data_IF_683624053307
#
_entry.id   IF_683624053307
#
_cell.length_a   1.000
_cell.length_b   1.000
_cell.length_c   1.000
_cell.angle_alpha   90.00
_cell.angle_beta   90.00
_cell.angle_gamma   90.00
#
_symmetry.space_group_name_H-M   'P 1'
#
loop_
_entity.id
_entity.type
_entity.pdbx_description
1 polymer ?
#
# COMPACT_ATOMS: atom_id res chain seq x y z
N UNK A 1 -58.17 24.52 -9.61
CA UNK A 1 -58.07 22.94 -9.97
C UNK A 1 -56.94 23.17 -11.27
N UNK A 2 -56.72 23.40 -12.05
CA UNK A 2 -55.56 23.55 -13.27
C UNK A 2 -54.07 23.27 -12.46
N UNK A 3 -54.02 24.17 -11.28
CA UNK A 3 -52.78 23.92 -9.97
C UNK A 3 -52.66 22.45 -10.09
N UNK A 4 -53.52 22.24 -9.67
CA UNK A 4 -53.30 20.59 -8.92
C UNK A 4 -53.24 19.55 -9.86
N UNK A 5 -53.82 19.94 -11.25
CA UNK A 5 -53.92 18.91 -12.12
C UNK A 5 -52.30 18.94 -12.68
N UNK A 6 -51.97 20.44 -12.28
CA UNK A 6 -49.96 20.22 -13.10
C UNK A 6 -49.21 19.74 -12.10
N UNK A 7 -49.73 20.33 -10.64
CA UNK A 7 -48.95 19.27 -9.27
C UNK A 7 -48.62 17.77 -9.59
N UNK A 8 -50.31 16.99 -10.08
CA UNK A 8 -50.39 15.68 -10.30
C UNK A 8 -49.38 15.03 -10.74
N UNK A 9 -49.54 15.65 -12.26
CA UNK A 9 -48.82 15.54 -13.50
C UNK A 9 -47.19 15.50 -13.34
N UNK A 10 -46.92 16.67 -12.72
CA UNK A 10 -45.38 16.47 -12.10
C UNK A 10 -44.75 15.22 -11.58
N UNK A 11 -45.61 15.17 -10.43
CA UNK A 11 -45.45 14.05 -9.67
C UNK A 11 -45.18 12.82 -9.98
N UNK A 12 -45.95 12.60 -11.04
CA UNK A 12 -46.31 11.32 -11.97
C UNK A 12 -44.71 11.28 -13.01
N UNK A 13 -44.36 12.02 -13.39
CA UNK A 13 -43.21 12.20 -14.36
C UNK A 13 -42.06 12.09 -13.44
N UNK A 14 -41.95 12.84 -12.17
CA UNK A 14 -41.20 12.37 -11.34
C UNK A 14 -40.87 11.05 -10.95
N UNK A 15 -42.22 10.42 -10.36
CA UNK A 15 -42.01 8.85 -10.25
C UNK A 15 -41.78 7.87 -11.41
N UNK A 16 -42.51 8.50 -12.87
CA UNK A 16 -41.90 7.86 -13.88
C UNK A 16 -40.23 7.76 -13.88
N UNK A 17 -39.64 9.00 -13.87
CA UNK A 17 -38.24 9.14 -14.18
C UNK A 17 -37.06 8.23 -13.16
N UNK A 18 -37.55 8.14 -11.99
CA UNK A 18 -37.29 7.68 -11.04
C UNK A 18 -37.37 5.92 -11.19
N UNK A 19 -38.59 5.26 -11.61
CA UNK A 19 -38.69 3.76 -11.46
C UNK A 19 -37.93 3.38 -13.06
N UNK A 20 -38.10 4.03 -14.08
CA UNK A 20 -36.67 3.86 -14.77
C UNK A 20 -35.45 4.15 -14.82
N UNK A 21 -34.84 5.30 -13.82
CA UNK A 21 -33.92 4.96 -13.32
C UNK A 21 -33.16 3.75 -12.54
N UNK A 22 -33.76 3.44 -11.88
CA UNK A 22 -33.84 2.42 -11.11
C UNK A 22 -33.77 0.99 -11.54
N UNK A 23 -34.74 0.94 -12.41
CA UNK A 23 -35.02 -0.57 -13.79
C UNK A 23 -33.17 -0.52 -14.21
N UNK A 24 -32.95 0.92 -14.80
CA UNK A 24 -31.54 0.88 -15.48
C UNK A 24 -30.76 0.58 -14.54
N UNK A 25 -30.44 0.75 -13.37
CA UNK A 25 -29.53 0.46 -12.47
C UNK A 25 -29.54 -0.82 -12.27
N UNK A 26 -31.09 -1.48 -11.86
CA UNK A 26 -30.83 -3.24 -11.69
C UNK A 26 -30.00 -3.93 -12.47
N UNK A 27 -30.50 -3.38 -14.05
CA UNK A 27 -30.16 -4.28 -15.26
C UNK A 27 -28.44 -3.84 -15.46
N UNK A 28 -27.87 -2.90 -15.19
CA UNK A 28 -26.45 -2.65 -15.29
C UNK A 28 -25.85 -3.40 -14.11
N UNK A 29 -26.03 -3.64 -12.82
CA UNK A 29 -25.84 -4.83 -11.98
C UNK A 29 -25.85 -5.83 -12.10
N UNK A 30 -26.97 -6.21 -13.07
CA UNK A 30 -26.96 -7.56 -13.40
C UNK A 30 -26.29 -8.03 -14.48
N UNK A 31 -25.70 -7.10 -15.35
CA UNK A 31 -25.01 -7.16 -16.62
C UNK A 31 -23.44 -7.07 -16.14
N UNK A 32 -23.65 -6.13 -15.14
CA UNK A 32 -21.50 -6.30 -14.39
C UNK A 32 -21.35 -7.80 -13.72
N UNK A 33 -22.76 -8.49 -12.53
CA UNK A 33 -22.39 -9.55 -12.15
C UNK A 33 -22.37 -11.00 -12.82
N UNK A 34 -22.73 -10.69 -14.18
CA UNK A 34 -22.88 -11.81 -15.46
C UNK A 34 -20.82 -12.13 -15.80
N UNK A 35 -20.95 -10.94 -16.07
CA UNK A 35 -19.45 -10.06 -16.48
C UNK A 35 -18.71 -10.65 -15.80
N UNK A 36 -18.74 -10.28 -14.62
CA UNK A 36 -17.88 -10.96 -12.93
C UNK A 36 -17.75 -12.94 -13.18
N UNK A 37 -19.34 -13.16 -13.16
CA UNK A 37 -19.27 -14.21 -13.42
C UNK A 37 -18.36 -15.13 -14.36
N UNK A 38 -18.71 -14.59 -15.58
CA UNK A 38 -17.98 -15.49 -16.71
C UNK A 38 -16.36 -15.45 -16.36
N UNK A 39 -16.21 -14.16 -16.02
CA UNK A 39 -14.31 -13.70 -16.11
C UNK A 39 -13.79 -15.02 -14.83
N UNK A 40 -14.39 -14.93 -13.72
CA UNK A 40 -14.28 -16.23 -12.75
C UNK A 40 -14.12 -17.33 -12.89
N UNK A 41 -15.15 -17.90 -13.94
CA UNK A 41 -15.39 -19.42 -14.62
C UNK A 41 -13.92 -19.22 -15.40
N UNK A 42 -13.59 -18.54 -16.36
CA UNK A 42 -12.28 -18.51 -17.19
C UNK A 42 -10.80 -18.40 -16.19
N UNK A 43 -10.99 -18.35 -14.80
CA UNK A 43 -10.14 -18.16 -13.83
C UNK A 43 -10.37 -19.87 -13.12
N UNK A 44 -11.03 -20.53 -13.30
CA UNK A 44 -11.08 -22.21 -13.00
C UNK A 44 -10.67 -22.15 -14.10
N UNK A 45 -10.70 -22.58 -15.19
CA UNK A 45 -9.87 -23.59 -16.44
C UNK A 45 -8.36 -22.57 -16.32
N UNK A 46 -7.84 -21.86 -16.11
CA UNK A 46 -6.52 -21.57 -16.01
C UNK A 46 -5.57 -22.35 -15.78
N UNK A 47 -4.46 -22.36 -16.47
CA UNK A 47 -3.73 -23.63 -16.44
C UNK A 47 -1.88 -22.90 -16.56
N UNK A 48 -1.33 -23.77 -16.02
CA UNK A 48 0.24 -23.38 -16.34
C UNK A 48 1.13 -23.61 -14.87
N UNK A 49 2.53 -23.08 -14.98
CA UNK A 49 3.36 -22.88 -13.78
C UNK A 49 3.15 -21.45 -13.64
N UNK A 50 3.02 -21.24 -12.44
CA UNK A 50 3.37 -19.86 -11.42
C UNK A 50 4.51 -19.73 -10.66
N UNK A 51 5.27 -19.42 -10.82
CA UNK A 51 6.57 -19.16 -9.57
C UNK A 51 5.66 -18.81 -8.43
N UNK A 52 5.78 -19.08 -7.49
CA UNK A 52 5.38 -18.58 -5.89
C UNK A 52 5.78 -17.01 -6.11
N UNK A 53 6.31 -16.49 -6.46
CA UNK A 53 6.41 -15.02 -5.77
C UNK A 53 6.44 -14.53 -7.62
N UNK A 54 5.64 -15.16 -8.52
CA UNK A 54 4.82 -14.44 -9.52
C UNK A 54 3.61 -14.27 -9.65
N UNK A 55 3.01 -14.52 -8.80
CA UNK A 55 1.27 -14.23 -8.43
C UNK A 55 0.91 -12.70 -9.04
N UNK A 56 2.29 -11.77 -8.36
CA UNK A 56 2.31 -10.11 -8.82
C UNK A 56 2.61 -10.06 -10.37
N UNK A 57 2.74 -11.05 -11.50
CA UNK A 57 3.18 -10.61 -12.84
C UNK A 57 2.07 -12.06 -13.52
N UNK A 58 0.93 -12.59 -13.25
CA UNK A 58 -0.14 -13.07 -13.90
C UNK A 58 -1.03 -11.99 -14.87
N UNK A 59 -0.53 -11.75 -16.11
CA UNK A 59 -0.92 -11.02 -16.74
C UNK A 59 -2.10 -11.94 -17.55
N UNK A 60 -2.68 -13.08 -17.19
CA UNK A 60 -3.92 -13.61 -18.07
C UNK A 60 -5.05 -12.64 -18.00
N UNK A 61 -5.95 -12.61 -19.07
CA UNK A 61 -6.97 -11.74 -19.51
C UNK A 61 -7.89 -12.07 -18.70
N UNK A 62 -8.44 -13.01 -18.05
CA UNK A 62 -9.60 -12.97 -17.00
C UNK A 62 -9.20 -11.96 -15.48
N UNK A 63 -7.93 -11.73 -15.73
CA UNK A 63 -7.50 -10.93 -14.15
C UNK A 63 -7.39 -9.60 -14.62
N UNK A 64 -7.05 -9.30 -15.85
CA UNK A 64 -6.62 -8.34 -16.18
C UNK A 64 -8.25 -7.26 -16.55
N UNK A 65 -9.03 -8.49 -17.16
CA UNK A 65 -10.39 -7.68 -17.40
C UNK A 65 -11.51 -7.30 -16.13
N UNK A 66 -11.29 -8.09 -15.37
CA UNK A 66 -11.35 -7.85 -13.76
C UNK A 66 -10.74 -6.75 -12.97
N UNK A 67 -9.71 -6.12 -13.04
CA UNK A 67 -9.19 -5.29 -12.99
C UNK A 67 -9.59 -3.83 -13.26
N UNK A 68 -9.81 -4.07 -15.15
CA UNK A 68 -10.19 -2.96 -15.58
C UNK A 68 -11.72 -2.52 -15.41
N UNK A 69 -12.61 -3.41 -14.81
CA UNK A 69 -13.55 -3.11 -14.47
C UNK A 69 -13.64 -2.18 -12.92
N UNK A 70 -12.49 -2.58 -12.39
CA UNK A 70 -12.14 -1.54 -10.79
C UNK A 70 -13.36 -1.88 -9.94
N UNK A 71 -13.43 -0.80 -9.06
CA UNK A 71 -13.55 -1.10 -7.54
C UNK A 71 -15.54 -1.70 -7.75
N UNK A 72 -15.98 -0.81 -8.58
CA UNK A 72 -17.36 -1.12 -8.86
C UNK A 72 -17.42 -2.66 -8.78
N UNK A 73 -17.11 -3.57 -9.49
CA UNK A 73 -16.57 -5.08 -9.20
C UNK A 73 -16.92 -6.20 -7.86
N UNK A 74 -15.69 -5.27 -7.14
CA UNK A 74 -15.50 -5.69 -5.75
C UNK A 74 -16.62 -6.74 -4.91
N UNK A 75 -17.95 -6.32 -5.08
CA UNK A 75 -18.98 -6.64 -4.25
C UNK A 75 -19.38 -8.28 -4.92
N UNK A 76 -19.43 -8.15 -6.37
CA UNK A 76 -19.34 -9.52 -6.77
C UNK A 76 -18.34 -10.40 -6.91
N UNK A 77 -17.32 -9.73 -6.62
CA UNK A 77 -16.14 -10.52 -6.09
C UNK A 77 -16.37 -11.69 -4.92
N UNK A 78 -17.04 -10.50 -4.14
CA UNK A 78 -16.75 -11.67 -2.36
C UNK A 78 -17.42 -12.82 -2.16
N UNK A 79 -18.52 -13.27 -2.86
CA UNK A 79 -19.05 -14.18 -2.91
C UNK A 79 -17.81 -15.95 -3.19
N UNK A 80 -16.90 -14.91 -4.11
CA UNK A 80 -15.80 -16.55 -4.72
C UNK A 80 -14.96 -16.07 -4.00
N UNK A 81 -14.53 -15.67 -2.50
CA UNK A 81 -13.71 -15.74 -1.68
C UNK A 81 -14.14 -17.17 -1.01
N UNK A 82 -15.25 -17.92 -1.57
CA UNK A 82 -15.77 -18.98 -0.57
C UNK A 82 -15.48 -20.14 -1.86
N UNK A 83 -15.27 -19.64 -2.93
CA UNK A 83 -14.75 -20.99 -4.68
C UNK A 83 -13.48 -21.21 -3.67
N UNK A 84 -13.16 -22.94 -3.07
CA UNK A 84 -12.01 -23.32 -2.85
C UNK A 84 -11.81 -24.38 -3.95
N UNK A 85 -12.11 -23.74 -5.21
CA UNK A 85 -11.89 -24.83 -6.62
C UNK A 85 -10.20 -25.06 -6.89
N UNK A 86 -9.99 -25.60 -7.06
CA UNK A 86 -8.70 -26.16 -7.63
C UNK A 86 -8.81 -25.92 -9.30
N UNK A 87 -7.82 -24.55 -9.47
CA UNK A 87 -7.53 -24.36 -10.78
C UNK A 87 -6.41 -25.52 -11.27
N UNK A 88 -6.23 -25.47 -12.93
CA UNK A 88 -4.73 -25.92 -13.35
C UNK A 88 -3.56 -25.60 -13.28
N UNK A 89 -3.83 -24.55 -12.61
CA UNK A 89 -2.54 -24.03 -12.51
C UNK A 89 -1.40 -24.72 -11.33
N UNK A 90 -0.10 -25.26 -11.48
CA UNK A 90 1.00 -25.30 -10.43
C UNK A 90 1.57 -24.27 -10.05
N UNK A 91 2.07 -23.74 -8.50
CA UNK A 91 2.97 -23.29 -8.04
C UNK A 91 3.90 -23.63 -8.06
N UNK A 92 4.89 -23.21 -8.89
CA UNK A 92 6.06 -24.07 -8.86
C UNK A 92 7.17 -22.86 -7.58
N UNK A 93 8.07 -23.06 -6.57
CA UNK A 93 8.71 -22.77 -5.72
C UNK A 93 10.28 -23.10 -6.21
N UNK A 94 11.31 -21.87 -6.75
CA UNK A 94 12.47 -21.72 -7.29
C UNK A 94 13.25 -21.23 -6.39
N UNK A 95 13.69 -22.80 -5.29
CA UNK A 95 15.00 -22.80 -4.31
C UNK A 95 15.60 -24.04 -4.82
N UNK A 96 16.74 -23.38 -5.10
CA UNK A 96 17.94 -24.74 -5.64
C UNK A 96 18.53 -25.22 -4.33
N UNK A 97 18.76 -26.54 -4.18
CA UNK A 97 18.82 -27.66 -5.16
C UNK A 97 17.46 -28.64 -6.00
N UNK A 98 16.14 -28.41 -4.58
CA UNK A 98 15.36 -29.41 -4.57
C UNK A 98 14.47 -28.73 -5.35
N UNK A 99 13.59 -28.84 -6.36
CA UNK A 99 11.83 -28.22 -7.12
C UNK A 99 11.29 -29.68 -6.02
N UNK A 100 10.41 -29.12 -4.73
CA UNK A 100 9.77 -29.47 -3.94
C UNK A 100 8.11 -29.30 -4.78
N UNK A 101 7.44 -30.27 -4.72
CA UNK A 101 5.92 -30.07 -5.20
C UNK A 101 4.72 -29.19 -4.93
N UNK A 102 5.05 -28.61 -5.97
CA UNK A 102 3.86 -27.41 -5.98
C UNK A 102 2.46 -27.73 -5.85
N UNK A 103 1.89 -26.55 -4.82
CA UNK A 103 0.56 -27.51 -4.60
C UNK A 103 -0.37 -26.21 -5.87
N UNK A 104 -1.79 -26.44 -6.05
CA UNK A 104 -2.81 -26.61 -6.86
C UNK A 104 -2.99 -24.79 -6.25
N UNK A 105 -2.94 -23.80 -7.35
CA UNK A 105 -3.76 -22.66 -6.66
C UNK A 105 -4.88 -23.05 -6.36
N UNK A 106 -5.89 -22.59 -5.63
CA UNK A 106 -7.35 -21.75 -5.80
C UNK A 106 -7.79 -21.17 -6.48
N UNK A 107 -8.97 -20.93 -7.03
CA UNK A 107 -10.01 -19.87 -7.06
C UNK A 107 -9.66 -18.65 -5.87
N UNK A 108 -10.42 -18.50 -5.08
CA UNK A 108 -10.38 -17.45 -3.81
C UNK A 108 -9.12 -16.63 -3.55
N UNK A 109 -7.83 -17.72 -3.78
CA UNK A 109 -6.43 -17.04 -3.70
C UNK A 109 -6.34 -16.09 -5.19
N UNK A 110 -6.81 -15.92 -6.11
CA UNK A 110 -7.07 -15.33 -7.70
C UNK A 110 -7.64 -14.24 -7.28
N UNK A 111 -9.01 -14.29 -6.70
CA UNK A 111 -9.82 -13.52 -6.13
C UNK A 111 -9.46 -12.82 -5.34
N UNK A 112 -8.71 -13.01 -3.98
CA UNK A 112 -7.93 -12.09 -3.14
C UNK A 112 -7.09 -11.60 -3.74
N UNK A 113 -6.25 -11.89 -4.58
CA UNK A 113 -5.06 -10.82 -5.29
C UNK A 113 -6.10 -10.10 -6.28
N UNK A 114 -6.95 -9.92 -7.32
CA UNK A 114 -7.82 -9.10 -8.01
C UNK A 114 -8.28 -7.95 -6.82
N UNK A 115 -9.08 -8.09 -5.36
CA UNK A 115 -9.64 -7.46 -4.39
C UNK A 115 -8.04 -6.60 -4.24
N UNK A 116 -7.33 -7.04 -3.85
CA UNK A 116 -5.79 -5.88 -3.64
C UNK A 116 -5.47 -5.06 -4.80
N UNK A 117 -5.29 -5.85 -5.56
CA UNK A 117 -5.01 -4.77 -6.74
C UNK A 117 -6.13 -4.13 -7.11
N UNK A 118 -7.40 -4.32 -7.21
CA UNK A 118 -8.58 -3.13 -7.39
C UNK A 118 -8.62 -2.12 -6.52
N UNK A 119 -8.18 -2.78 -4.78
CA UNK A 119 -8.59 -1.78 -3.81
C UNK A 119 -7.49 -0.89 -3.88
N UNK A 120 -6.11 -0.82 -4.69
CA UNK A 120 -4.57 -0.29 -4.18
C UNK A 120 -4.15 -0.50 -2.92
N UNK A 121 -5.14 -1.78 -2.06
CA UNK A 121 -4.73 -1.91 -0.64
C UNK A 121 -4.34 -3.36 -0.45
N UNK A 122 -3.46 -3.77 0.78
CA UNK A 122 -3.57 -5.13 1.41
C UNK A 122 -4.28 -5.21 2.18
N UNK A 123 -5.13 -6.49 2.43
CA UNK A 123 -6.07 -6.86 3.16
C UNK A 123 -5.96 -8.26 4.26
N UNK A 124 -5.28 -7.88 5.66
CA UNK A 124 -4.93 -8.50 6.57
C UNK A 124 -6.08 -8.67 7.36
N UNK A 125 -6.14 -10.31 7.96
CA UNK A 125 -6.98 -10.29 8.94
C UNK A 125 -5.90 -10.57 10.37
N UNK A 126 -6.20 -10.25 11.70
CA UNK A 126 -5.36 -11.03 12.59
C UNK A 126 -5.59 -12.66 12.57
N UNK A 127 -4.53 -13.06 12.74
CA UNK A 127 -4.59 -14.68 13.43
C UNK A 127 -5.25 -14.96 14.66
N UNK A 128 -5.00 -16.25 15.04
CA UNK A 128 -5.70 -16.76 16.50
C UNK A 128 -4.46 -16.65 17.47
N UNK A 129 -3.48 -16.24 17.28
CA UNK A 129 -2.54 -15.46 17.73
C UNK A 129 -2.27 -13.86 17.48
N UNK A 130 -2.04 -13.32 19.07
CA UNK A 130 -1.68 -11.68 18.24
C UNK A 130 -0.28 -11.20 17.09
N UNK A 131 0.60 -12.44 17.18
CA UNK A 131 1.49 -12.50 16.20
C UNK A 131 1.16 -12.93 14.82
N UNK A 132 0.05 -13.62 14.50
CA UNK A 132 0.00 -14.16 13.50
C UNK A 132 -1.14 -13.14 12.58
N UNK A 133 -0.29 -13.37 11.08
CA UNK A 133 -1.30 -12.29 10.01
C UNK A 133 -1.57 -13.28 8.98
N UNK A 134 -3.08 -13.27 8.66
CA UNK A 134 -3.07 -13.82 7.36
C UNK A 134 -3.79 -13.07 6.07
N UNK A 135 -2.97 -12.90 5.21
CA UNK A 135 -3.28 -12.46 3.98
C UNK A 135 -4.24 -12.65 3.15
N UNK A 136 -5.02 -11.84 2.42
CA UNK A 136 -6.03 -12.24 1.96
C UNK A 136 -5.44 -12.46 0.37
N UNK A 137 -4.34 -12.62 0.55
CA UNK A 137 -3.98 -13.84 -1.29
C UNK A 137 -3.38 -15.33 -0.84
N UNK A 138 -3.69 -15.91 0.62
CA UNK A 138 -3.48 -17.06 0.94
C UNK A 138 -4.32 -17.85 0.70
N UNK A 139 -4.26 -19.39 0.68
CA UNK A 139 -5.42 -20.20 0.74
C UNK A 139 -6.01 -20.18 1.61
N UNK A 140 -7.50 -19.55 1.15
CA UNK A 140 -8.23 -19.18 2.18
C UNK A 140 -8.93 -21.00 2.65
N UNK A 141 -9.30 -21.32 3.66
CA UNK A 141 -9.69 -23.27 3.61
C UNK A 141 -10.85 -22.98 5.08
N UNK A 142 -10.56 -22.04 5.41
CA UNK A 142 -12.00 -22.03 7.26
C UNK A 142 -12.65 -21.13 6.50
N UNK A 143 -14.09 -21.42 6.85
CA UNK A 143 -15.18 -20.79 6.17
C UNK A 143 -15.05 -18.97 7.27
N UNK A 144 -14.89 -19.47 8.32
CA UNK A 144 -14.63 -18.16 9.26
C UNK A 144 -13.96 -17.26 8.64
N UNK A 145 -12.81 -17.37 8.53
CA UNK A 145 -12.16 -16.56 7.75
C UNK A 145 -12.35 -16.02 6.78
N UNK A 146 -12.47 -16.90 5.66
CA UNK A 146 -13.30 -16.63 4.78
C UNK A 146 -14.13 -15.32 5.19
N UNK A 147 -15.24 -15.48 5.67
CA UNK A 147 -16.36 -14.86 6.06
C UNK A 147 -15.91 -13.47 7.11
N UNK A 148 -15.00 -13.48 7.64
CA UNK A 148 -13.92 -12.61 8.48
C UNK A 148 -13.47 -11.70 7.21
N UNK A 149 -12.87 -12.18 5.99
CA UNK A 149 -12.32 -11.61 5.09
C UNK A 149 -13.23 -11.04 4.24
N UNK A 150 -14.62 -11.34 3.78
CA UNK A 150 -15.30 -10.95 3.41
C UNK A 150 -16.60 -9.68 3.90
N UNK A 151 -16.80 -9.57 5.31
CA UNK A 151 -16.79 -8.48 5.97
C UNK A 151 -15.56 -7.69 6.37
N UNK A 152 -14.82 -7.77 6.01
CA UNK A 152 -13.41 -6.97 6.35
C UNK A 152 -14.02 -5.83 4.65
N UNK A 153 -13.39 -6.49 3.88
CA UNK A 153 -13.90 -5.97 2.39
C UNK A 153 -15.09 -5.09 2.02
N UNK A 154 -16.23 -6.01 2.61
CA UNK A 154 -17.52 -4.71 2.45
C UNK A 154 -17.32 -3.83 3.31
N UNK A 155 -16.45 -3.96 4.63
CA UNK A 155 -16.48 -2.77 5.28
C UNK A 155 -15.45 -1.87 4.49
N UNK A 156 -14.73 -2.29 3.93
CA UNK A 156 -13.75 -1.18 3.60
C UNK A 156 -14.23 -0.16 1.89
N UNK A 157 -14.97 -1.19 1.49
CA UNK A 157 -15.49 -1.12 0.29
C UNK A 157 -16.54 0.23 0.25
N UNK A 158 -17.73 -0.37 1.12
CA UNK A 158 -18.41 0.85 1.82
C UNK A 158 -17.94 1.95 2.80
N UNK A 159 -16.75 1.95 2.96
CA UNK A 159 -16.49 3.88 3.31
C UNK A 159 -15.13 4.09 2.43
N UNK A 160 -15.41 3.56 1.32
CA UNK A 160 -13.77 4.15 0.14
C UNK A 160 -14.53 3.86 -1.27
N UNK A 161 -15.39 3.63 -1.48
CA UNK A 161 -16.27 3.34 -2.83
C UNK A 161 -16.11 5.19 -3.89
N UNK A 162 -16.59 5.85 -3.05
CA UNK A 162 -16.74 7.37 -3.94
C UNK A 162 -15.58 7.97 -3.15
N UNK A 163 -14.50 7.46 -2.25
CA UNK A 163 -13.02 8.52 -2.55
C UNK A 163 -12.30 8.12 -3.51
N UNK A 164 -12.11 8.93 -4.03
CA UNK A 164 -10.70 9.11 -4.98
C UNK A 164 -9.16 8.03 -4.47
N UNK A 165 -8.70 7.90 -5.32
CA UNK A 165 -7.26 7.41 -4.77
C UNK A 165 -6.55 8.11 -3.80
N UNK A 166 -6.28 9.38 -4.00
CA UNK A 166 -5.41 10.04 -3.01
C UNK A 166 -6.39 10.17 -1.63
N UNK A 167 -7.39 10.01 -1.71
CA UNK A 167 -8.37 10.22 -0.48
C UNK A 167 -7.86 8.58 0.17
N UNK A 168 -8.17 7.93 -0.61
CA UNK A 168 -7.95 6.26 -0.17
C UNK A 168 -6.70 6.26 0.66
N UNK A 169 -5.28 6.80 0.11
CA UNK A 169 -3.65 6.83 0.43
C UNK A 169 -3.72 7.94 1.61
N UNK A 170 -4.18 8.83 1.87
CA UNK A 170 -4.34 9.38 2.94
C UNK A 170 -5.14 8.91 4.19
N UNK A 171 -6.20 8.40 4.05
CA UNK A 171 -6.56 7.26 5.01
C UNK A 171 -5.56 6.39 5.67
N UNK A 172 -5.16 5.84 4.63
CA UNK A 172 -3.80 4.48 4.24
C UNK A 172 -2.93 4.84 5.56
N UNK A 173 -2.49 6.11 5.51
CA UNK A 173 -1.54 6.65 6.42
C UNK A 173 -1.19 6.41 8.17
N UNK A 174 -3.03 6.20 8.37
CA UNK A 174 -3.36 5.33 9.78
C UNK A 174 -3.43 4.22 9.46
N UNK A 175 -3.06 3.91 8.22
CA UNK A 175 -3.26 1.59 8.48
C UNK A 175 -2.65 1.22 9.72
N UNK A 176 -3.63 -0.02 10.24
CA UNK A 176 -2.85 -0.80 10.99
C UNK A 176 -1.39 -1.36 10.58
N UNK A 177 -1.64 -1.76 9.23
CA UNK A 177 -0.42 -2.23 8.46
C UNK A 177 0.70 -1.15 8.21
N UNK A 178 1.73 -1.98 8.85
CA UNK A 178 3.13 -0.81 7.70
C UNK A 178 2.94 -1.00 6.27
N UNK A 179 2.67 -2.03 5.53
CA UNK A 179 2.69 -2.15 3.62
C UNK A 179 1.60 -1.42 3.60
N UNK A 180 0.57 -0.69 3.81
CA UNK A 180 -0.16 0.38 3.30
C UNK A 180 0.30 1.48 3.73
N UNK A 181 0.70 1.83 4.63
CA UNK A 181 1.01 3.14 5.07
C UNK A 181 2.56 3.57 4.34
N UNK A 182 3.21 2.72 4.04
CA UNK A 182 4.17 3.08 3.14
C UNK A 182 4.05 3.13 1.32
N UNK A 183 3.20 2.43 1.31
CA UNK A 183 2.43 2.34 -0.09
C UNK A 183 1.90 4.06 -0.23
N UNK A 184 1.31 3.85 0.77
CA UNK A 184 0.49 5.28 0.92
C UNK A 184 2.23 6.41 0.48
N UNK A 185 2.77 6.56 1.37
CA UNK A 185 4.13 7.52 1.46
C UNK A 185 4.60 7.23 0.01
N UNK A 186 5.13 6.24 -0.50
CA UNK A 186 5.56 6.43 -2.32
C UNK A 186 4.52 6.86 -3.36
N UNK A 187 3.31 6.96 -3.05
CA UNK A 187 2.16 7.47 -3.89
C UNK A 187 2.00 8.78 -3.83
N UNK A 188 1.77 8.77 -2.60
CA UNK A 188 1.19 10.26 -2.11
C UNK A 188 2.60 11.54 -2.81
N UNK A 189 4.01 10.67 -2.40
CA UNK A 189 5.53 11.56 -2.87
C UNK A 189 5.37 11.54 -4.74
N UNK A 190 5.11 10.58 -4.92
CA UNK A 190 4.98 10.39 -6.58
C UNK A 190 4.11 11.12 -7.22
N UNK A 191 2.74 11.10 -6.73
CA UNK A 191 2.18 12.21 -7.16
C UNK A 191 2.26 14.10 -7.25
N UNK A 192 3.37 14.27 -6.39
CA UNK A 192 3.98 15.71 -6.69
C UNK A 192 3.16 17.12 -6.25
N UNK A 193 1.86 16.45 -5.63
CA UNK A 193 0.77 17.49 -5.43
C UNK A 193 0.96 17.99 -3.82
N UNK A 194 1.10 19.20 -3.75
CA UNK A 194 1.18 20.28 -2.73
C UNK A 194 0.40 19.65 -1.88
N UNK A 195 -0.79 19.49 -1.88
CA UNK A 195 -2.08 19.17 -0.99
C UNK A 195 -1.73 17.91 -0.07
N UNK A 196 -0.71 16.98 -0.22
CA UNK A 196 -0.34 16.14 0.35
C UNK A 196 0.55 16.35 1.71
N UNK A 197 1.21 17.66 1.61
CA UNK A 197 2.44 17.77 1.65
C UNK A 197 2.02 17.96 3.31
N UNK A 198 0.89 18.41 4.16
CA UNK A 198 0.67 18.78 5.35
C UNK A 198 0.42 17.40 5.73
N UNK A 199 -0.44 16.68 5.32
CA UNK A 199 -0.56 15.25 6.08
C UNK A 199 0.66 14.52 6.30
N UNK A 200 1.73 14.18 5.29
CA UNK A 200 2.81 13.78 6.04
C UNK A 200 3.43 14.10 6.75
N UNK A 201 3.86 16.15 6.69
CA UNK A 201 4.44 16.50 8.18
C UNK A 201 3.37 16.14 9.56
N UNK A 202 2.36 16.44 9.36
CA UNK A 202 1.87 16.01 10.40
C UNK A 202 2.03 13.93 10.94
N UNK A 203 2.14 13.42 10.12
CA UNK A 203 2.73 11.68 10.01
C UNK A 203 4.07 11.84 10.99
N UNK A 204 4.98 12.66 10.09
CA UNK A 204 6.34 12.78 10.77
C UNK A 204 5.96 13.04 12.57
N UNK A 205 5.36 14.59 12.66
CA UNK A 205 5.13 14.52 14.13
C UNK A 205 4.69 13.66 15.03
N UNK A 206 3.67 13.10 14.45
CA UNK A 206 3.11 11.83 15.37
C UNK A 206 4.19 10.62 15.21
N UNK A 207 4.75 10.33 14.91
CA UNK A 207 6.46 9.46 14.73
C UNK A 207 7.14 10.09 15.81
N UNK A 208 7.35 11.60 15.85
CA UNK A 208 7.82 11.75 17.46
C UNK A 208 7.50 12.01 18.63
N UNK A 209 6.18 11.57 18.17
CA UNK A 209 5.44 11.69 19.98
C UNK A 209 5.85 10.25 20.63
N UNK A 210 5.89 9.52 19.56
CA UNK A 210 5.37 7.75 19.45
C UNK A 210 6.80 7.09 20.22
N UNK A 211 6.63 6.83 21.58
CA UNK A 211 7.70 5.87 21.83
C UNK A 211 7.89 4.64 22.09
N UNK A 212 7.23 4.05 20.87
CA UNK A 212 7.11 2.38 20.16
C UNK A 212 8.23 2.39 19.12
N UNK A 213 8.89 1.18 19.57
CA UNK A 213 10.35 0.72 18.96
C UNK A 213 10.28 0.25 17.65
N UNK A 214 10.82 -0.18 16.71
CA UNK A 214 11.56 -0.91 16.02
C UNK A 214 11.40 -0.22 14.63
N UNK A 215 10.64 0.37 14.35
CA UNK A 215 9.94 0.71 12.22
C UNK A 215 9.82 2.39 12.60
N UNK A 216 9.92 2.93 13.32
CA UNK A 216 9.14 4.17 13.64
C UNK A 216 10.25 5.22 12.87
N UNK A 217 11.24 4.91 12.30
CA UNK A 217 12.33 5.68 11.96
C UNK A 217 12.56 5.28 10.19
N UNK A 218 12.09 4.28 9.78
CA UNK A 218 12.00 4.08 8.37
C UNK A 218 10.11 4.42 7.95
N UNK A 219 9.39 4.75 8.33
CA UNK A 219 8.20 5.37 8.44
C UNK A 219 8.76 7.33 8.06
N UNK A 220 9.48 7.73 8.95
CA UNK A 220 9.85 8.95 9.10
C UNK A 220 10.68 9.17 7.11
N UNK A 221 11.14 8.30 7.14
CA UNK A 221 12.49 8.18 6.24
C UNK A 221 11.26 8.17 4.91
N UNK A 222 10.19 7.20 4.76
CA UNK A 222 9.14 7.20 3.87
C UNK A 222 8.63 8.62 3.38
N UNK A 223 8.20 9.17 4.60
CA UNK A 223 7.66 10.34 4.85
C UNK A 223 8.50 11.21 4.62
N UNK A 224 9.42 11.21 4.75
CA UNK A 224 10.51 12.43 4.34
C UNK A 224 11.25 12.28 2.70
N UNK A 225 11.15 11.26 2.32
CA UNK A 225 11.16 10.61 0.81
C UNK A 225 10.04 11.30 0.10
N UNK A 226 9.29 10.86 0.89
CA UNK A 226 7.78 11.86 -0.03
C UNK A 226 7.58 13.27 0.06
N UNK A 227 7.67 14.02 0.75
CA UNK A 227 8.10 15.74 0.81
C UNK A 227 8.98 16.07 0.30
N UNK A 228 10.29 14.75 0.34
CA UNK A 228 11.00 15.73 -0.82
C UNK A 228 10.97 15.44 -2.59
N UNK A 229 10.14 14.50 -2.69
CA UNK A 229 9.56 14.09 -3.97
C UNK A 229 8.32 15.10 -4.41
N UNK A 230 7.65 15.41 -3.40
CA UNK A 230 6.95 17.38 -3.52
C UNK A 230 7.52 18.26 -4.18
N UNK A 231 8.85 18.18 -3.01
CA UNK A 231 9.67 19.11 -3.65
C UNK A 231 9.11 20.82 -2.94
N UNK A 232 8.15 20.79 -2.05
CA UNK A 232 7.93 22.03 -1.31
C UNK A 232 8.69 22.70 -0.19
N UNK A 233 9.48 23.90 -0.62
CA UNK A 233 10.67 24.45 0.50
C UNK A 233 10.11 24.66 1.87
N UNK A 234 8.68 24.80 2.01
CA UNK A 234 8.18 24.82 3.16
C UNK A 234 8.74 23.68 4.50
N UNK A 235 8.61 22.25 3.87
CA UNK A 235 9.48 21.05 4.60
C UNK A 235 10.41 20.92 5.03
N UNK A 236 11.40 22.00 4.53
CA UNK A 236 12.17 22.05 4.90
C UNK A 236 12.77 22.06 6.39
N UNK A 237 12.29 22.66 7.72
CA UNK A 237 12.44 22.45 8.63
C UNK A 237 11.91 21.29 9.10
N UNK A 238 10.96 20.54 8.87
CA UNK A 238 10.69 19.45 9.53
C UNK A 238 11.88 17.91 8.73
N UNK A 239 11.96 18.42 7.64
CA UNK A 239 13.30 17.50 7.05
C UNK A 239 14.52 17.17 7.80
N UNK A 240 14.79 18.67 8.27
CA UNK A 240 16.05 18.97 8.93
C UNK A 240 15.85 18.27 10.70
N UNK A 241 14.47 18.20 11.33
CA UNK A 241 14.87 17.77 11.85
C UNK A 241 14.93 15.59 12.14
N UNK A 242 14.37 15.50 11.02
CA UNK A 242 14.12 14.07 10.90
C UNK A 242 15.52 13.71 10.28
N UNK A 243 16.45 14.29 9.57
CA UNK A 243 18.01 14.25 9.34
C UNK A 243 18.62 14.35 10.71
N UNK A 244 18.44 15.10 11.59
CA UNK A 244 19.13 15.58 12.55
C UNK A 244 18.99 14.11 13.76
N UNK A 245 17.14 13.78 13.72
CA UNK A 245 17.09 12.85 14.50
C UNK A 245 17.70 11.48 14.19
N UNK A 246 17.94 10.79 12.99
CA UNK A 246 18.19 9.84 12.42
C UNK A 246 20.06 9.74 12.40
N UNK A 247 20.87 11.47 12.22
CA UNK A 247 22.18 11.52 12.67
C UNK A 247 22.87 11.31 13.95
N UNK A 248 21.51 11.79 14.78
CA UNK A 248 22.00 11.59 16.55
C UNK A 248 21.92 10.43 16.69
N UNK A 249 21.06 9.23 17.03
CA UNK A 249 21.17 8.23 16.85
C UNK A 249 22.84 7.74 16.30
N UNK A 250 22.86 7.77 15.08
CA UNK A 250 24.34 7.60 14.53
C UNK A 250 25.62 8.37 15.30
N UNK A 251 25.42 8.99 15.90
CA UNK A 251 26.21 9.97 17.16
C UNK A 251 26.77 9.29 18.53
N UNK A 252 26.09 8.38 18.55
CA UNK A 252 26.21 7.61 20.05
C UNK A 252 25.49 8.58 20.92
N UNK A 253 24.45 9.50 21.07
CA UNK A 253 23.90 9.63 22.23
C UNK A 253 23.27 8.77 23.12
N UNK A 254 23.54 9.09 24.21
CA UNK A 254 23.12 7.93 25.46
C UNK A 254 21.26 7.40 24.63
N UNK A 255 21.66 5.89 24.04
CA UNK A 255 20.37 4.80 24.95
C UNK A 255 20.54 4.09 23.02
N UNK A 256 21.27 2.54 24.39
CA UNK A 256 21.21 1.10 24.00
C UNK A 256 21.96 0.97 22.78
N UNK A 257 23.17 0.09 23.49
CA UNK A 257 23.90 -0.90 23.13
C UNK A 257 24.26 -1.18 21.24
N UNK A 258 25.45 -0.39 21.15
CA UNK A 258 25.74 -0.37 19.88
C UNK A 258 26.04 -1.99 19.97
N UNK A 259 25.73 -3.12 20.27
CA UNK A 259 25.96 -4.56 20.29
C UNK A 259 25.11 -5.06 19.09
N UNK A 260 23.42 -4.29 18.99
CA UNK A 260 22.83 -5.13 18.10
C UNK A 260 22.27 -4.54 17.22
N UNK A 261 21.83 -2.60 17.33
CA UNK A 261 21.67 -1.95 16.07
C UNK A 261 22.75 -0.71 16.16
N UNK A 262 23.35 -0.90 14.81
CA UNK A 262 23.71 0.14 14.42
C UNK A 262 22.56 0.91 13.18
N UNK A 263 22.23 2.27 13.46
CA UNK A 263 21.58 2.97 12.62
C UNK A 263 21.31 2.57 11.59
N UNK A 264 20.45 2.80 10.33
CA UNK A 264 20.78 2.47 9.14
C UNK A 264 21.05 3.38 8.48
N UNK A 265 22.21 3.23 7.43
CA UNK A 265 23.40 4.12 6.80
C UNK A 265 21.84 4.95 5.85
N UNK A 266 21.76 3.80 5.15
CA UNK A 266 20.28 4.43 4.03
C UNK A 266 19.37 5.33 4.70
N UNK A 267 18.66 5.38 5.80
CA UNK A 267 17.78 6.46 6.28
C UNK A 267 18.40 7.52 6.66
N UNK A 268 20.08 7.52 7.01
CA UNK A 268 20.01 8.99 7.07
C UNK A 268 20.67 9.42 6.06
N UNK A 269 21.08 8.80 4.97
CA UNK A 269 21.42 9.26 3.29
C UNK A 269 20.05 9.63 2.49
N UNK A 270 19.16 8.96 2.88
CA UNK A 270 17.59 9.45 2.58
C UNK A 270 16.80 10.52 2.64
N UNK A 271 17.26 10.53 4.04
CA UNK A 271 16.87 12.00 4.96
C UNK A 271 17.54 13.12 4.18
N UNK A 272 18.93 13.17 4.25
CA UNK A 272 19.71 14.13 4.13
C UNK A 272 19.50 14.41 2.47
N UNK A 273 18.87 13.50 1.70
CA UNK A 273 19.19 13.69 0.37
C UNK A 273 17.13 13.91 -0.02
N UNK A 274 16.27 14.19 1.02
CA UNK A 274 14.84 14.26 0.86
C UNK A 274 15.25 16.15 1.39
N UNK A 275 16.11 16.25 1.90
CA UNK A 275 16.40 17.88 2.04
C UNK A 275 17.16 18.64 1.28
N UNK A 276 17.96 17.79 0.28
CA UNK A 276 19.03 17.97 -0.73
C UNK A 276 17.97 18.87 -1.51
N UNK A 277 17.09 17.69 -2.44
CA UNK A 277 15.89 18.13 -3.28
C UNK A 277 14.83 19.24 -2.43
N UNK A 278 15.14 19.75 -1.84
CA UNK A 278 14.75 21.00 -1.35
C UNK A 278 15.43 22.18 -1.43
N UNK A 279 16.56 22.13 -1.78
CA UNK A 279 17.29 22.82 -2.90
C UNK A 279 18.71 23.30 -1.46
N UNK A 280 18.64 22.19 -0.24
CA UNK A 280 19.67 22.32 0.92
C UNK A 280 20.99 21.08 0.57
N UNK A 281 21.33 21.17 -0.20
CA UNK A 281 22.18 20.04 -0.81
C UNK A 281 23.95 20.03 0.04
N UNK A 282 24.10 21.90 0.19
CA UNK A 282 25.19 22.32 0.84
C UNK A 282 25.05 21.86 1.77
N UNK A 283 24.21 22.32 3.10
CA UNK A 283 24.00 21.67 4.47
C UNK A 283 23.51 20.47 4.77
N UNK A 284 22.93 19.57 3.91
CA UNK A 284 23.02 18.00 3.73
C UNK A 284 24.95 17.31 3.49
N UNK A 285 25.57 17.85 2.97
CA UNK A 285 26.49 17.32 2.66
C UNK A 285 27.26 18.09 3.59
N UNK A 286 27.62 18.89 4.44
CA UNK A 286 28.25 19.36 5.76
C UNK A 286 28.00 18.78 6.60
N UNK A 287 26.88 18.39 6.91
CA UNK A 287 26.65 17.22 7.93
C UNK A 287 26.85 15.89 7.80
N UNK A 288 26.72 15.31 6.46
CA UNK A 288 26.97 13.88 6.34
C UNK A 288 29.02 14.10 6.42
N UNK A 289 29.61 14.90 6.26
CA UNK A 289 30.61 15.01 6.07
C UNK A 289 31.44 15.20 7.37
N UNK A 290 30.75 15.63 8.77
CA UNK A 290 30.89 15.89 10.56
C UNK A 290 30.84 14.40 10.33
N UNK A 291 29.57 13.51 9.93
CA UNK A 291 29.49 12.48 10.71
C UNK A 291 30.63 11.19 10.18
N UNK A 292 30.66 11.60 8.81
CA UNK A 292 32.18 11.30 8.20
C UNK A 292 33.35 11.24 9.19
N UNK A 293 33.64 12.50 9.60
CA UNK A 293 35.07 12.79 10.45
C UNK A 293 34.61 12.20 11.78
N UNK A 294 33.27 12.63 12.86
CA UNK A 294 33.46 12.04 13.62
C UNK A 294 33.20 10.35 14.14
N UNK A 295 32.58 9.10 13.08
CA UNK A 295 31.79 8.45 13.58
C UNK A 295 32.61 7.36 12.11
N UNK A 296 33.11 7.55 10.92
CA UNK A 296 33.44 6.15 10.15
C UNK A 296 34.62 5.32 10.71
N UNK A 297 35.54 5.72 11.57
CA UNK A 297 36.61 4.91 12.19
C UNK A 297 35.78 3.98 13.41
N UNK A 298 34.92 4.33 13.83
CA UNK A 298 34.01 3.76 14.70
C UNK A 298 33.25 2.58 14.20
N UNK A 299 32.66 2.68 12.88
CA UNK A 299 32.05 1.65 12.15
C UNK A 299 32.68 0.38 11.58
N UNK A 300 32.19 -0.71 11.62
CA UNK A 300 32.55 -2.08 10.85
C UNK A 300 33.21 -1.68 9.48
N UNK A 301 34.02 -2.39 9.27
CA UNK A 301 34.33 -2.13 7.65
C UNK A 301 33.56 -2.25 6.17
N UNK A 302 32.28 -3.04 6.47
CA UNK A 302 31.33 -3.46 5.78
C UNK A 302 30.42 -1.49 5.66
N UNK A 303 29.87 -1.25 6.58
CA UNK A 303 29.47 -0.28 7.15
C UNK A 303 30.22 1.15 6.48
N UNK A 304 31.30 1.14 6.71
CA UNK A 304 32.34 2.13 6.33
C UNK A 304 32.37 2.50 5.07
N UNK A 305 32.64 1.46 4.28
CA UNK A 305 32.61 0.97 2.69
C UNK A 305 31.05 1.68 2.26
N UNK A 306 29.88 1.28 2.53
CA UNK A 306 28.45 2.14 2.28
C UNK A 306 27.91 3.31 2.59
N UNK A 307 29.02 3.55 3.81
CA UNK A 307 28.85 5.10 4.31
C UNK A 307 29.57 5.88 3.25
N UNK A 308 31.17 5.78 2.41
CA UNK A 308 31.77 6.50 1.77
C UNK A 308 31.18 6.18 0.46
N UNK A 309 30.74 4.83 0.12
CA UNK A 309 29.85 4.84 -1.17
C UNK A 309 28.57 5.70 -1.43
N UNK A 310 27.70 6.15 0.10
CA UNK A 310 26.64 6.77 -0.41
C UNK A 310 27.14 8.05 -0.07
N UNK A 311 27.89 8.87 0.52
CA UNK A 311 28.56 10.13 0.27
C UNK A 311 29.33 10.38 -0.83
N UNK A 312 29.90 9.56 -1.62
CA UNK A 312 30.33 9.82 -3.15
C UNK A 312 29.02 10.24 -3.78
N UNK A 313 27.75 9.19 -3.98
CA UNK A 313 26.60 9.68 -4.38
C UNK A 313 26.07 10.86 -4.31
N UNK A 314 26.22 10.75 -2.86
CA UNK A 314 25.65 12.37 -2.36
C UNK A 314 26.31 13.88 -2.71
N UNK A 315 27.20 13.57 -3.47
CA UNK A 315 28.53 14.57 -4.19
C UNK A 315 27.63 15.31 -5.18
N UNK A 316 26.66 14.38 -5.77
CA UNK A 316 26.08 14.74 -7.31
C UNK A 316 24.83 14.98 -7.15
N UNK A 317 24.14 14.92 -6.20
CA UNK A 317 22.62 15.32 -5.46
C UNK A 317 22.26 16.82 -6.69
#
# INVERSE_FOLDING_TARGET
MIILRALIVFEILIFGHLLLAQKTIQKSESDLEKKVAEEVKKIRELSGESAWYLFNEFSAEPILELQEMGMVIIPFLLPYLSDTSETRVRRVHYRHPNYYTGGVVIVNSYIGYIINRIADHEFYLLGKTDDDIILLTEKLVDMDTIRAFQTLIANWYRKNKDKSLGERKLDDLQDGFDTNRIAAYHWLGESKLEKYRLPLENKIKELFKDNSDTFKDDEMVYCATALGNIGNPKSAKILRKVANHLSYDYSGGERVRWKYHTPDIYNVFSAHEALAKLGHKKEALVRLNVLKKDYLEEMDGDTQKKFLENLRKAKKW
#
